data_IF_022785730343
#
_entry.id   IF_022785730343
#
_cell.length_a   1.000
_cell.length_b   1.000
_cell.length_c   1.000
_cell.angle_alpha   90.00
_cell.angle_beta   90.00
_cell.angle_gamma   90.00
#
_symmetry.space_group_name_H-M   'P 1'
#
loop_
_entity.id
_entity.type
_entity.pdbx_description
1 polymer ?
#
# COMPACT_ATOMS: atom_id res chain seq x y z
N UNK A 1 -28.34 13.64 -45.10
CA UNK A 1 -28.53 13.38 -43.76
C UNK A 1 -28.11 12.37 -43.15
N UNK A 2 -27.98 11.30 -43.60
CA UNK A 2 -26.71 10.23 -42.98
C UNK A 2 -25.77 10.40 -42.49
N UNK A 3 -24.52 11.38 -43.05
CA UNK A 3 -23.63 11.97 -42.75
C UNK A 3 -23.10 13.18 -41.39
N UNK A 4 -23.99 13.88 -41.13
CA UNK A 4 -24.68 14.60 -39.90
C UNK A 4 -25.39 13.63 -38.80
N UNK A 5 -25.96 12.82 -38.91
CA UNK A 5 -26.37 11.62 -37.77
C UNK A 5 -25.05 10.74 -37.21
N UNK A 6 -24.44 10.41 -38.01
CA UNK A 6 -23.11 9.75 -37.70
C UNK A 6 -21.84 10.57 -37.01
N UNK A 7 -22.44 12.15 -37.43
CA UNK A 7 -21.22 12.67 -36.85
C UNK A 7 -21.73 13.42 -35.34
N UNK A 8 -22.60 13.50 -35.32
CA UNK A 8 -23.14 13.65 -33.87
C UNK A 8 -23.24 11.99 -32.99
N UNK A 9 -23.28 11.68 -33.12
CA UNK A 9 -23.29 10.01 -32.48
C UNK A 9 -21.35 9.89 -32.04
N UNK A 10 -20.59 10.59 -32.86
CA UNK A 10 -19.45 10.21 -32.88
C UNK A 10 -19.10 11.23 -31.89
N UNK A 11 -19.66 12.40 -31.64
CA UNK A 11 -18.91 13.90 -30.85
C UNK A 11 -19.69 13.45 -28.95
N UNK A 12 -21.06 12.38 -29.18
CA UNK A 12 -21.69 12.25 -27.94
C UNK A 12 -21.12 10.98 -27.29
N UNK A 13 -20.31 10.40 -28.24
CA UNK A 13 -19.39 8.92 -27.62
C UNK A 13 -17.78 9.66 -27.56
N UNK A 14 -17.31 10.85 -27.90
CA UNK A 14 -15.74 10.70 -27.70
C UNK A 14 -16.57 12.15 -26.26
N UNK A 15 -17.38 12.60 -26.32
CA UNK A 15 -17.71 13.30 -24.83
C UNK A 15 -18.42 12.92 -23.53
N UNK A 16 -18.85 11.58 -24.11
CA UNK A 16 -19.36 10.30 -22.88
C UNK A 16 -17.76 9.77 -22.17
N UNK A 17 -16.98 9.19 -23.44
CA UNK A 17 -15.27 9.06 -23.09
C UNK A 17 -14.75 9.51 -22.19
N UNK A 18 -14.80 10.46 -23.03
CA UNK A 18 -13.82 12.23 -21.92
C UNK A 18 -14.26 11.81 -20.32
N UNK A 19 -16.04 11.71 -20.41
CA UNK A 19 -16.67 12.42 -19.07
C UNK A 19 -16.87 11.48 -18.03
N UNK A 20 -16.75 10.03 -18.60
CA UNK A 20 -16.33 8.92 -17.61
C UNK A 20 -15.34 8.70 -16.63
N UNK A 21 -13.55 8.88 -17.25
CA UNK A 21 -12.57 9.10 -15.99
C UNK A 21 -12.95 10.16 -15.28
N UNK A 22 -13.47 11.35 -15.69
CA UNK A 22 -13.58 12.97 -15.06
C UNK A 22 -14.60 12.30 -13.82
N UNK A 23 -15.76 11.69 -13.84
CA UNK A 23 -16.99 11.43 -12.91
C UNK A 23 -16.14 10.18 -12.30
N UNK A 24 -15.62 9.44 -12.55
CA UNK A 24 -15.10 8.08 -12.00
C UNK A 24 -13.68 8.14 -10.78
N UNK A 25 -13.26 9.57 -11.10
CA UNK A 25 -12.17 10.37 -10.25
C UNK A 25 -12.89 11.10 -9.42
N UNK A 26 -14.16 11.48 -9.40
CA UNK A 26 -14.83 12.62 -8.74
C UNK A 26 -15.39 11.79 -7.67
N UNK A 27 -16.19 10.72 -7.82
CA UNK A 27 -16.36 9.40 -7.45
C UNK A 27 -15.79 8.84 -6.30
N UNK A 28 -14.10 8.47 -6.73
CA UNK A 28 -13.54 8.02 -5.81
C UNK A 28 -12.80 8.52 -4.96
N UNK A 29 -12.75 10.15 -4.88
CA UNK A 29 -12.51 10.83 -4.31
C UNK A 29 -13.61 10.93 -3.29
N UNK A 30 -14.81 11.35 -3.87
CA UNK A 30 -15.85 11.51 -2.64
C UNK A 30 -15.75 10.53 -1.75
N UNK A 31 -15.87 9.31 -2.03
CA UNK A 31 -15.85 7.97 -1.73
C UNK A 31 -14.67 8.04 -0.31
N UNK A 32 -13.47 8.75 -0.84
CA UNK A 32 -12.30 8.89 0.10
C UNK A 32 -12.77 9.60 1.43
N UNK A 33 -13.34 10.67 0.88
CA UNK A 33 -13.70 11.46 1.68
C UNK A 33 -14.62 11.61 2.50
N UNK A 34 -15.63 10.22 2.54
CA UNK A 34 -16.58 9.71 3.32
C UNK A 34 -15.69 8.92 4.46
N UNK A 35 -14.64 7.91 3.74
CA UNK A 35 -13.99 7.08 4.83
C UNK A 35 -12.88 8.13 5.65
N UNK A 36 -12.70 9.53 5.11
CA UNK A 36 -11.93 9.89 5.78
C UNK A 36 -12.80 10.58 7.07
N UNK A 37 -14.08 11.46 6.91
CA UNK A 37 -14.93 11.58 7.50
C UNK A 37 -15.16 11.10 8.83
N UNK A 38 -15.75 9.68 8.63
CA UNK A 38 -15.76 8.47 9.12
C UNK A 38 -14.47 8.15 10.04
N UNK A 39 -13.29 8.25 9.45
CA UNK A 39 -12.12 8.51 10.48
C UNK A 39 -11.75 9.23 11.54
N UNK A 40 -12.07 10.27 11.06
CA UNK A 40 -12.19 11.85 11.77
C UNK A 40 -13.03 11.28 13.37
N UNK A 41 -14.03 11.00 12.56
CA UNK A 41 -15.12 10.91 13.76
C UNK A 41 -14.69 10.02 14.86
N UNK A 42 -14.42 8.93 14.48
CA UNK A 42 -14.13 7.77 15.06
C UNK A 42 -12.62 7.99 15.72
N UNK A 43 -11.82 8.93 15.35
CA UNK A 43 -10.28 9.68 16.56
C UNK A 43 -10.81 10.75 17.37
N UNK A 44 -11.82 11.71 16.54
CA UNK A 44 -12.56 12.26 18.19
C UNK A 44 -13.04 11.85 19.19
N UNK A 45 -14.10 10.36 19.13
CA UNK A 45 -14.49 9.43 19.94
C UNK A 45 -13.51 8.57 20.83
N UNK A 46 -12.60 8.19 20.31
CA UNK A 46 -11.29 7.73 20.60
C UNK A 46 -10.47 8.26 21.92
N UNK A 47 -9.98 9.89 21.37
CA UNK A 47 -9.84 10.89 22.09
C UNK A 47 -10.29 11.32 22.99
N UNK A 48 -11.64 11.59 23.18
CA UNK A 48 -12.59 11.89 24.19
C UNK A 48 -13.06 10.65 25.11
N UNK A 49 -12.88 9.20 24.53
CA UNK A 49 -12.64 8.29 25.54
C UNK A 49 -11.51 7.68 26.39
N UNK A 50 -10.13 8.77 25.78
CA UNK A 50 -8.91 8.20 26.26
C UNK A 50 -9.24 8.84 27.88
N UNK A 51 -9.72 10.03 27.95
CA UNK A 51 -10.24 10.93 29.25
C UNK A 51 -10.64 10.91 30.45
N UNK A 52 -10.96 9.42 29.82
CA UNK A 52 -12.20 8.23 30.28
C UNK A 52 -11.62 7.38 31.55
N UNK A 53 -10.36 7.47 31.35
CA UNK A 53 -9.78 6.25 32.10
C UNK A 53 -10.09 4.47 32.52
N UNK A 54 -10.75 4.31 31.68
CA UNK A 54 -11.53 2.71 31.41
C UNK A 54 -10.16 2.09 30.57
N UNK A 55 -9.95 0.77 30.84
CA UNK A 55 -9.04 -0.08 30.24
C UNK A 55 -9.43 -0.84 29.16
N UNK A 56 -10.32 -1.18 29.49
CA UNK A 56 -10.77 -2.61 28.42
C UNK A 56 -11.53 -2.48 27.21
N UNK A 57 -10.88 -2.50 26.42
CA UNK A 57 -11.69 -2.38 24.82
C UNK A 57 -11.02 -3.72 24.14
N UNK A 58 -12.16 -4.79 23.84
CA UNK A 58 -11.61 -6.05 23.25
C UNK A 58 -11.42 -6.37 21.56
N UNK A 59 -11.02 -4.70 21.52
CA UNK A 59 -10.13 -4.21 20.17
C UNK A 59 -9.28 -3.28 19.99
N UNK A 60 -8.34 -2.90 18.92
CA UNK A 60 -7.29 -1.85 19.18
C UNK A 60 -8.23 -0.93 18.91
N UNK A 61 -8.20 -0.23 19.67
CA UNK A 61 -8.86 1.82 19.64
C UNK A 61 -8.30 2.77 18.60
N UNK A 62 -8.65 3.22 17.41
CA UNK A 62 -9.09 3.57 16.71
C UNK A 62 -7.78 3.26 15.39
N UNK A 63 -8.11 1.61 15.42
CA UNK A 63 -7.73 1.00 14.68
C UNK A 63 -8.48 0.96 13.05
N UNK A 64 -10.36 0.96 13.41
CA UNK A 64 -10.71 1.16 11.97
C UNK A 64 -10.34 2.93 11.24
N UNK A 65 -10.16 3.67 11.97
CA UNK A 65 -10.12 5.24 11.38
C UNK A 65 -8.60 4.98 10.68
N UNK A 66 -7.24 4.29 11.23
CA UNK A 66 -6.18 3.43 10.70
C UNK A 66 -6.37 3.02 9.64
N UNK A 67 -7.04 1.87 9.16
CA UNK A 67 -7.57 0.71 8.39
C UNK A 67 -8.67 1.52 7.18
N UNK A 68 -9.51 2.68 7.45
CA UNK A 68 -9.89 3.39 6.47
C UNK A 68 -9.40 3.62 6.30
N UNK A 69 -8.13 4.75 6.68
CA UNK A 69 -7.55 5.46 6.03
C UNK A 69 -6.44 5.68 4.99
N UNK A 70 -6.39 3.81 5.43
CA UNK A 70 -5.39 3.42 4.49
C UNK A 70 -5.69 2.46 3.40
N UNK A 71 -6.64 2.10 3.21
CA UNK A 71 -7.79 1.26 2.02
C UNK A 71 -8.19 2.54 1.39
N UNK A 72 -9.04 3.22 1.53
CA UNK A 72 -9.39 4.30 1.01
C UNK A 72 -8.41 5.28 -0.08
N UNK A 73 -7.25 5.57 0.88
CA UNK A 73 -6.63 6.35 -0.09
C UNK A 73 -5.73 5.34 -1.18
N UNK A 74 -5.38 4.29 -0.99
CA UNK A 74 -5.15 3.66 -1.82
C UNK A 74 -5.84 2.87 -2.85
N UNK A 75 -7.07 3.11 -2.62
CA UNK A 75 -8.35 2.45 -3.43
C UNK A 75 -8.79 3.51 -3.68
N UNK A 76 -8.99 4.69 -3.97
CA UNK A 76 -8.96 5.87 -4.71
C UNK A 76 -8.26 6.66 -5.82
N UNK A 77 -6.67 6.42 -5.18
CA UNK A 77 -5.78 6.39 -6.43
C UNK A 77 -6.03 5.57 -7.52
N UNK A 78 -6.26 4.17 -6.74
CA UNK A 78 -6.14 3.46 -8.04
C UNK A 78 -7.45 3.64 -8.71
N UNK A 79 -8.56 3.63 -8.31
CA UNK A 79 -9.95 4.35 -9.05
C UNK A 79 -9.96 5.19 -9.86
N UNK A 80 -9.12 6.64 -9.74
CA UNK A 80 -9.26 7.85 -10.08
C UNK A 80 -8.17 7.55 -11.58
N UNK A 81 -7.11 6.42 -11.48
CA UNK A 81 -6.74 6.74 -12.45
C UNK A 81 -6.91 5.33 -13.59
N UNK A 82 -7.42 4.42 -12.81
CA UNK A 82 -7.74 3.09 -13.53
C UNK A 82 -9.61 2.69 -13.36
N UNK A 83 -10.39 3.90 -14.00
CA UNK A 83 -11.26 3.81 -13.33
C UNK A 83 -12.37 2.38 -13.85
N UNK A 84 -11.65 2.09 -15.29
CA UNK A 84 -12.31 0.09 -15.15
C UNK A 84 -12.41 -0.95 -14.53
N UNK A 85 -10.92 -0.49 -14.02
CA UNK A 85 -10.46 -1.72 -12.84
C UNK A 85 -10.62 -1.88 -11.99
N UNK A 86 -11.52 -2.81 -11.09
CA UNK A 86 -12.67 -3.14 -9.76
C UNK A 86 -11.78 -3.22 -8.99
N UNK A 87 -10.16 -3.14 -8.71
CA UNK A 87 -9.33 -3.49 -7.81
C UNK A 87 -9.48 -2.28 -6.62
N UNK A 88 -9.26 -1.25 -7.37
CA UNK A 88 -9.64 0.38 -6.92
C UNK A 88 -10.90 0.34 -6.08
N UNK A 89 -11.67 0.11 -6.52
CA UNK A 89 -13.26 0.22 -6.52
C UNK A 89 -13.29 -0.60 -4.76
N UNK A 90 -12.76 -1.85 -5.34
CA UNK A 90 -13.23 -2.92 -3.65
C UNK A 90 -12.00 -2.60 -2.98
N UNK A 91 -10.88 -1.68 -3.13
CA UNK A 91 -10.36 -1.30 -2.05
C UNK A 91 -10.88 -0.19 -1.39
N UNK A 92 -11.30 0.70 -1.63
CA UNK A 92 -12.09 2.04 -1.40
C UNK A 92 -13.25 1.81 -0.73
N UNK A 93 -14.21 0.63 -0.97
CA UNK A 93 -15.33 -0.26 -0.11
C UNK A 93 -15.07 -1.04 1.09
N UNK A 94 -13.66 -1.46 1.00
CA UNK A 94 -12.60 -2.15 2.07
C UNK A 94 -12.41 -0.59 3.47
N UNK A 95 -12.06 0.19 2.56
CA UNK A 95 -11.69 1.28 3.48
C UNK A 95 -12.64 1.95 4.21
N UNK A 96 -14.25 2.19 3.51
CA UNK A 96 -15.50 2.67 3.99
C UNK A 96 -15.90 1.65 5.36
N UNK A 97 -15.89 0.41 4.59
CA UNK A 97 -16.65 -0.97 5.87
C UNK A 97 -15.35 -0.71 6.84
N UNK A 98 -14.32 -0.09 6.97
CA UNK A 98 -13.48 -0.09 8.54
C UNK A 98 -13.97 1.04 8.84
N UNK A 99 -14.11 1.77 8.21
CA UNK A 99 -14.52 3.91 8.89
C UNK A 99 -16.28 3.20 9.80
N UNK A 100 -17.12 2.40 8.57
CA UNK A 100 -18.04 1.97 9.50
C UNK A 100 -18.05 1.29 10.92
N UNK A 101 -17.24 0.47 10.76
CA UNK A 101 -16.85 -0.67 11.63
C UNK A 101 -16.24 0.06 12.87
N UNK A 102 -15.19 0.46 12.94
CA UNK A 102 -14.36 1.68 14.06
C UNK A 102 -15.22 2.44 14.35
N UNK A 103 -15.76 3.57 13.86
CA UNK A 103 -16.94 4.33 13.80
C UNK A 103 -17.64 3.78 15.22
N UNK A 104 -18.84 2.85 14.73
CA UNK A 104 -19.13 1.72 15.29
C UNK A 104 -18.76 1.30 16.73
N UNK A 105 -18.03 0.63 16.61
CA UNK A 105 -16.83 0.28 17.82
C UNK A 105 -16.68 1.33 19.04
N UNK A 106 -15.88 2.38 18.41
CA UNK A 106 -16.03 3.57 19.40
C UNK A 106 -16.59 4.24 19.60
N UNK A 107 -18.05 4.67 19.15
CA UNK A 107 -19.01 4.96 19.32
C UNK A 107 -20.07 4.26 20.61
N UNK A 108 -19.93 2.88 20.19
CA UNK A 108 -20.89 1.56 21.38
C UNK A 108 -20.06 1.96 22.49
N UNK A 109 -18.30 2.04 22.61
CA UNK A 109 -17.68 2.32 23.84
C UNK A 109 -17.59 3.44 24.42
N UNK A 110 -17.57 4.69 23.95
CA UNK A 110 -18.16 5.70 24.19
C UNK A 110 -19.77 5.57 24.86
N UNK A 111 -20.29 5.19 24.10
CA UNK A 111 -22.30 5.50 24.88
C UNK A 111 -22.15 4.36 26.12
N UNK A 112 -21.42 2.82 26.27
CA UNK A 112 -21.43 2.00 27.16
C UNK A 112 -20.92 2.70 28.76
N UNK A 113 -19.93 3.73 28.10
CA UNK A 113 -19.18 3.91 29.44
C UNK A 113 -19.95 5.46 30.40
N UNK A 114 -20.23 6.16 29.24
CA UNK A 114 -21.40 7.25 29.33
C UNK A 114 -22.12 7.44 30.57
N UNK A 115 -23.11 6.42 31.27
CA UNK A 115 -23.38 5.71 32.03
C UNK A 115 -25.49 6.37 31.63
N UNK A 116 -25.03 7.43 30.18
CA UNK A 116 -25.84 7.46 29.26
C UNK A 116 -26.25 6.32 28.70
N UNK A 117 -27.61 4.98 29.37
CA UNK A 117 -28.50 4.29 28.28
C UNK A 117 -28.97 5.30 26.79
N UNK A 118 -27.90 5.38 26.06
CA UNK A 118 -28.14 5.71 25.11
C UNK A 118 -29.06 4.32 24.47
N UNK A 119 -30.26 4.32 24.11
CA UNK A 119 -31.03 3.38 23.49
C UNK A 119 -29.86 3.04 22.43
N UNK A 120 -29.02 1.97 22.89
CA UNK A 120 -27.68 1.74 21.18
C UNK A 120 -28.90 0.96 20.53
N UNK A 121 -28.93 1.93 19.17
CA UNK A 121 -30.02 1.34 18.19
C UNK A 121 -29.09 0.09 18.05
N UNK A 122 -30.10 -0.72 18.42
CA UNK A 122 -29.11 -2.31 17.34
C UNK A 122 -28.96 -2.71 16.26
N UNK A 123 -29.37 -1.34 15.60
CA UNK A 123 -29.42 -0.71 14.05
C UNK A 123 -27.21 -0.44 14.07
N UNK A 124 -26.69 -0.35 14.93
CA UNK A 124 -25.05 0.44 15.12
C UNK A 124 -24.51 -0.56 15.08
N UNK A 125 -25.07 -1.34 16.17
CA UNK A 125 -24.20 -2.88 16.38
C UNK A 125 -24.56 -4.03 15.19
N UNK A 126 -25.65 -4.19 14.55
CA UNK A 126 -26.21 -4.48 13.22
C UNK A 126 -25.69 -4.50 12.28
N UNK A 127 -25.44 -2.42 12.10
CA UNK A 127 -24.26 -2.12 10.98
C UNK A 127 -22.53 -2.45 10.90
N UNK A 128 -22.36 -2.73 12.23
CA UNK A 128 -20.85 -3.10 12.57
C UNK A 128 -20.45 -4.63 12.11
N UNK A 129 -21.49 -5.58 12.57
CA UNK A 129 -21.85 -7.02 12.15
C UNK A 129 -22.09 -7.38 10.62
N UNK A 130 -23.20 -6.27 9.87
CA UNK A 130 -22.85 -6.50 8.41
C UNK A 130 -21.42 -5.74 7.83
N UNK A 131 -21.43 -4.81 8.25
CA UNK A 131 -19.80 -4.49 7.14
C UNK A 131 -18.68 -5.36 7.71
N UNK A 132 -18.77 -6.22 8.51
CA UNK A 132 -17.08 -7.22 8.50
C UNK A 132 -17.36 -8.05 7.39
N UNK A 133 -18.51 -8.38 7.20
CA UNK A 133 -18.64 -9.35 5.61
C UNK A 133 -17.71 -8.26 4.70
N UNK A 134 -17.46 -7.29 4.64
CA UNK A 134 -17.17 -6.64 3.09
C UNK A 134 -16.10 -6.67 3.38
N UNK A 135 -15.05 -6.29 4.05
CA UNK A 135 -13.42 -6.60 4.08
C UNK A 135 -13.30 -8.02 3.76
N UNK A 136 -13.88 -8.98 4.23
CA UNK A 136 -13.70 -10.65 3.52
C UNK A 136 -13.97 -10.78 2.40
N UNK A 137 -15.22 -10.14 1.87
CA UNK A 137 -15.59 -10.54 0.34
C UNK A 137 -14.66 -9.34 -0.14
N UNK A 138 -14.07 -8.18 -0.56
CA UNK A 138 -13.62 -7.78 -0.85
C UNK A 138 -12.41 -7.75 -0.73
N UNK A 139 -11.72 -8.77 -0.44
CA UNK A 139 -10.23 -9.10 0.27
C UNK A 139 -10.28 -10.07 -0.80
N UNK A 140 -11.24 -10.92 -0.32
CA UNK A 140 -11.26 -12.24 -1.52
C UNK A 140 -11.03 -12.61 -2.88
N UNK A 141 -12.27 -11.03 -3.35
CA UNK A 141 -12.23 -10.95 -4.87
C UNK A 141 -10.98 -10.32 -5.16
N UNK A 142 -10.26 -8.97 -4.69
CA UNK A 142 -9.20 -8.69 -4.73
C UNK A 142 -7.96 -9.49 -4.62
N UNK A 143 -7.51 -10.78 -4.52
CA UNK A 143 -7.11 -11.89 -4.52
C UNK A 143 -7.51 -12.48 -5.79
N UNK A 144 -8.35 -12.51 -6.11
CA UNK A 144 -8.86 -13.55 -7.52
C UNK A 144 -8.91 -12.66 -9.27
N UNK A 145 -8.82 -11.31 -8.67
CA UNK A 145 -8.69 -10.43 -9.49
C UNK A 145 -7.36 -9.49 -9.95
N UNK A 146 -6.28 -9.36 -9.27
CA UNK A 146 -5.56 -8.84 -9.29
C UNK A 146 -4.58 -9.55 -10.00
N UNK A 147 -3.71 -9.05 -11.10
CA UNK A 147 -3.56 -7.67 -11.03
C UNK A 147 -4.51 -7.42 -12.39
N UNK A 148 -4.95 -8.30 -13.07
CA UNK A 148 -5.65 -7.71 -14.53
C UNK A 148 -6.74 -7.29 -14.59
N UNK A 149 -8.14 -7.47 -13.14
CA UNK A 149 -9.51 -7.26 -12.95
C UNK A 149 -10.11 -8.36 -13.11
N UNK A 150 -9.81 -9.29 -14.24
CA UNK A 150 -10.31 -10.52 -15.20
C UNK A 150 -10.15 -11.80 -13.89
N UNK A 151 -10.71 -12.91 -14.03
CA UNK A 151 -10.74 -13.91 -13.74
C UNK A 151 -9.78 -15.28 -14.48
N UNK A 152 -8.51 -15.48 -14.25
CA UNK A 152 -7.62 -16.59 -14.77
C UNK A 152 -8.90 -17.95 -15.62
N UNK A 153 -10.07 -18.66 -14.99
CA UNK A 153 -10.36 -19.40 -15.40
C UNK A 153 -11.83 -20.26 -14.61
N UNK A 154 -12.37 -20.79 -14.74
CA UNK A 154 -13.78 -21.50 -14.54
C UNK A 154 -13.98 -21.31 -13.24
N UNK A 155 -12.82 -22.29 -12.23
CA UNK A 155 -12.64 -22.39 -11.26
C UNK A 155 -12.18 -21.23 -9.87
N UNK A 156 -11.98 -20.10 -10.82
CA UNK A 156 -11.22 -18.91 -10.23
C UNK A 156 -13.18 -17.76 -10.25
N UNK A 157 -13.63 -18.40 -10.88
CA UNK A 157 -15.21 -17.66 -11.19
C UNK A 157 -15.90 -18.50 -9.93
N UNK A 158 -16.06 -19.84 -9.93
CA UNK A 158 -16.43 -20.59 -8.91
C UNK A 158 -15.60 -20.18 -7.29
N UNK A 159 -14.46 -20.09 -7.22
CA UNK A 159 -13.87 -19.33 -5.94
C UNK A 159 -14.75 -18.04 -5.80
N UNK A 160 -15.19 -16.83 -6.53
CA UNK A 160 -15.69 -15.91 -6.67
C UNK A 160 -17.39 -16.00 -5.92
N UNK A 161 -17.53 -17.09 -6.86
CA UNK A 161 -19.22 -17.53 -6.48
C UNK A 161 -19.25 -17.92 -4.95
N UNK A 162 -18.54 -18.69 -4.63
CA UNK A 162 -18.39 -18.91 -2.83
C UNK A 162 -18.17 -18.15 -1.93
N UNK A 163 -17.00 -17.14 -2.45
CA UNK A 163 -16.98 -16.06 -1.60
C UNK A 163 -18.03 -15.06 -1.36
N UNK A 164 -18.86 -15.03 -2.51
CA UNK A 164 -20.29 -13.88 -3.09
C UNK A 164 -21.06 -14.54 -1.94
N UNK A 165 -21.59 -16.28 -2.11
CA UNK A 165 -22.49 -16.50 -1.68
C UNK A 165 -22.28 -17.05 0.25
N UNK A 166 -20.96 -17.01 0.46
CA UNK A 166 -20.77 -17.24 1.95
C UNK A 166 -20.94 -15.55 2.62
N UNK A 167 -20.59 -14.55 1.95
CA UNK A 167 -20.27 -13.79 3.06
C UNK A 167 -21.75 -13.29 2.84
N UNK A 168 -22.76 -13.36 1.17
CA UNK A 168 -24.15 -12.97 1.66
C UNK A 168 -25.33 -13.43 2.51
N UNK A 169 -25.01 -14.35 2.69
CA UNK A 169 -25.30 -15.69 3.12
C UNK A 169 -25.10 -14.57 5.08
N UNK A 170 -23.81 -14.58 4.79
CA UNK A 170 -23.37 -14.11 6.51
C UNK A 170 -24.06 -12.73 6.59
N UNK A 171 -24.29 -11.68 5.66
CA UNK A 171 -24.44 -10.33 5.78
C UNK A 171 -26.21 -10.69 6.12
N UNK A 172 -26.64 -11.38 5.21
CA UNK A 172 -28.05 -11.79 5.34
C UNK A 172 -29.03 -11.69 6.40
N UNK A 173 -27.80 -13.33 7.18
CA UNK A 173 -28.09 -13.63 8.79
C UNK A 173 -27.99 -12.15 9.89
N UNK A 174 -27.14 -11.45 9.51
CA UNK A 174 -26.91 -10.12 10.28
C UNK A 174 -27.90 -9.27 10.48
N UNK A 175 -28.52 -8.99 9.10
CA UNK A 175 -29.30 -8.69 9.02
C UNK A 175 -30.96 -8.73 9.72
N UNK A 176 -31.33 -10.25 9.63
CA UNK A 176 -32.57 -10.77 9.98
C UNK A 176 -32.19 -11.52 11.83
N UNK A 177 -30.96 -12.11 12.02
CA UNK A 177 -31.12 -12.73 12.92
C UNK A 177 -31.25 -11.27 14.32
N UNK A 178 -32.02 -11.76 15.32
CA UNK A 178 -32.75 -11.25 16.06
C UNK A 178 -31.57 -10.58 17.30
N UNK A 179 -31.61 -9.80 17.87
CA UNK A 179 -30.84 -9.06 19.04
C UNK A 179 -31.02 -9.54 19.85
N UNK A 180 -30.75 -9.71 21.23
CA UNK A 180 -30.77 -9.69 22.60
C UNK A 180 -31.26 -8.38 23.07
N UNK A 181 -31.52 -8.00 23.96
CA UNK A 181 -31.89 -6.39 24.35
C UNK A 181 -30.04 -6.34 24.89
N UNK A 182 -30.08 -4.85 24.56
CA UNK A 182 -28.59 -4.82 24.21
C UNK A 182 -28.51 -3.13 25.63
N UNK A 183 -29.63 -3.08 26.01
CA UNK A 183 -29.90 -1.69 26.41
C UNK A 183 -29.06 -1.95 27.98
N UNK A 184 -28.68 -2.97 28.54
CA UNK A 184 -28.18 -3.26 30.13
C UNK A 184 -27.05 -4.48 29.83
N UNK A 185 -26.66 -4.46 28.51
CA UNK A 185 -25.15 -4.78 28.12
C UNK A 185 -23.82 -4.38 28.76
N UNK A 186 -23.12 -4.85 29.30
CA UNK A 186 -21.94 -4.74 29.72
C UNK A 186 -20.96 -4.35 28.31
N UNK A 187 -21.29 -5.46 27.27
CA UNK A 187 -20.28 -5.30 26.10
C UNK A 187 -21.81 -6.05 24.87
N UNK A 188 -22.60 -4.87 24.23
CA UNK A 188 -23.09 -5.15 23.23
C UNK A 188 -22.99 -5.84 22.26
N UNK A 189 -21.06 -5.52 21.73
CA UNK A 189 -20.17 -6.09 20.66
C UNK A 189 -20.47 -7.41 20.86
N UNK A 190 -19.81 -8.07 22.24
CA UNK A 190 -19.96 -9.56 22.09
C UNK A 190 -21.48 -10.60 22.79
N UNK A 191 -22.03 -9.85 23.06
CA UNK A 191 -23.56 -10.23 23.26
C UNK A 191 -23.96 -10.64 21.93
N UNK A 192 -23.92 -9.67 20.85
CA UNK A 192 -24.98 -9.71 19.36
C UNK A 192 -24.06 -11.10 19.01
N UNK A 193 -22.83 -11.09 19.29
CA UNK A 193 -21.76 -11.90 18.51
C UNK A 193 -22.51 -13.58 18.74
N UNK A 194 -22.29 -13.66 20.19
CA UNK A 194 -22.88 -14.90 20.65
C UNK A 194 -24.56 -14.77 20.14
N UNK A 195 -25.38 -14.10 20.31
CA UNK A 195 -26.39 -14.70 19.21
C UNK A 195 -26.47 -14.61 18.41
N UNK A 196 -25.41 -14.09 17.34
CA UNK A 196 -25.44 -14.42 16.03
C UNK A 196 -24.80 -16.02 15.62
N UNK A 197 -23.88 -16.03 16.65
CA UNK A 197 -23.11 -17.43 16.79
C UNK A 197 -24.01 -18.64 17.05
N UNK A 198 -24.82 -18.09 17.77
CA UNK A 198 -26.02 -19.26 18.35
C UNK A 198 -27.10 -19.74 16.87
N UNK A 199 -26.85 -18.94 16.29
CA UNK A 199 -27.26 -19.75 14.66
C UNK A 199 -26.26 -20.52 14.46
N UNK A 200 -26.00 -21.36 14.16
CA UNK A 200 -25.37 -22.61 13.27
C UNK A 200 -25.48 -22.17 11.82
N UNK A 201 -25.97 -21.22 11.22
CA UNK A 201 -26.31 -21.02 9.87
C UNK A 201 -25.11 -19.61 9.77
N UNK A 202 -25.31 -18.83 10.82
CA UNK A 202 -24.27 -18.06 10.71
C UNK A 202 -22.29 -17.84 10.78
N UNK A 203 -22.63 -18.63 11.63
CA UNK A 203 -21.24 -19.37 12.27
C UNK A 203 -20.60 -20.30 10.95
N UNK A 204 -21.23 -20.70 10.42
CA UNK A 204 -21.41 -21.68 8.96
C UNK A 204 -20.79 -20.66 8.02
N UNK A 205 -21.89 -19.64 7.69
CA UNK A 205 -21.55 -18.51 6.85
C UNK A 205 -20.00 -17.80 7.44
N UNK A 206 -19.95 -17.56 8.53
CA UNK A 206 -18.47 -16.40 8.59
C UNK A 206 -17.50 -17.74 8.85
N UNK A 207 -17.68 -18.83 8.89
CA UNK A 207 -16.26 -20.00 8.45
C UNK A 207 -16.24 -20.30 7.55
N UNK A 208 -17.56 -20.22 6.31
CA UNK A 208 -17.80 -20.60 4.67
C UNK A 208 -16.52 -19.01 4.58
N UNK A 209 -17.03 -17.77 4.87
CA UNK A 209 -16.60 -16.54 4.19
C UNK A 209 -14.66 -16.74 4.35
N UNK A 210 -14.53 -17.06 5.58
CA UNK A 210 -12.65 -17.52 6.32
C UNK A 210 -12.16 -18.49 5.25
N UNK A 211 -12.89 -19.30 4.99
CA UNK A 211 -12.25 -20.50 4.22
C UNK A 211 -12.59 -19.88 2.35
N UNK A 212 -13.14 -19.01 2.05
CA UNK A 212 -12.94 -18.30 0.97
C UNK A 212 -12.01 -17.80 0.55
N UNK A 213 -11.76 -17.03 1.50
CA UNK A 213 -10.81 -15.88 1.77
C UNK A 213 -9.41 -16.74 2.24
N UNK A 214 -8.96 -18.00 2.21
CA UNK A 214 -7.91 -18.51 2.23
C UNK A 214 -7.84 -19.37 0.77
N UNK A 215 -8.68 -19.73 0.34
CA UNK A 215 -8.95 -20.88 -0.99
C UNK A 215 -8.30 -19.25 -2.09
N UNK A 216 -9.05 -17.95 -2.12
CA UNK A 216 -8.27 -17.26 -2.54
C UNK A 216 -6.99 -16.82 -2.34
N UNK A 217 -6.33 -16.90 -1.48
CA UNK A 217 -4.92 -16.80 -0.99
C UNK A 217 -4.06 -18.16 -1.61
N UNK A 218 -4.69 -19.21 -1.44
CA UNK A 218 -4.15 -20.54 -2.17
C UNK A 218 -3.92 -20.42 -3.65
N UNK A 219 -5.10 -19.89 -4.06
CA UNK A 219 -5.17 -19.80 -5.58
C UNK A 219 -4.19 -18.56 -6.42
N UNK A 220 -3.94 -17.37 -5.53
CA UNK A 220 -2.90 -16.57 -5.87
C UNK A 220 -1.68 -16.77 -5.75
N UNK A 221 -1.48 -17.72 -4.56
CA UNK A 221 -0.15 -19.12 -4.65
C UNK A 221 0.31 -19.33 -6.15
N UNK A 222 -0.69 -20.43 -5.96
CA UNK A 222 -0.64 -21.20 -7.42
C UNK A 222 -0.18 -20.46 -8.33
N UNK A 223 -1.07 -19.06 -8.56
CA UNK A 223 -0.59 -18.41 -9.48
C UNK A 223 0.71 -17.82 -10.14
N UNK A 224 1.21 -17.54 -8.29
CA UNK A 224 2.86 -17.44 -7.71
C UNK A 224 3.84 -18.25 -8.69
N UNK A 225 3.31 -19.68 -8.46
CA UNK A 225 4.45 -20.65 -8.99
C UNK A 225 4.44 -21.02 -10.11
N UNK A 226 3.33 -20.73 -11.06
CA UNK A 226 3.27 -21.09 -12.12
C UNK A 226 3.45 -19.69 -13.01
N UNK A 227 3.74 -18.45 -12.18
CA UNK A 227 3.73 -17.43 -12.89
C UNK A 227 5.59 -16.91 -13.64
N UNK A 228 5.53 -16.39 -14.80
CA UNK A 228 7.08 -16.42 -15.54
C UNK A 228 7.59 -14.79 -15.17
N UNK A 229 8.89 -14.19 -15.46
CA UNK A 229 8.96 -13.07 -15.39
C UNK A 229 8.68 -11.84 -14.64
N UNK A 230 8.50 -11.10 -15.14
CA UNK A 230 7.23 -9.62 -14.51
C UNK A 230 6.17 -9.97 -13.67
N UNK A 231 5.54 -10.78 -14.16
CA UNK A 231 4.70 -11.28 -13.68
C UNK A 231 4.10 -11.89 -12.27
N UNK A 232 5.96 -12.38 -12.05
CA UNK A 232 6.17 -13.17 -10.95
C UNK A 232 6.14 -12.48 -10.15
N UNK A 233 7.33 -11.41 -10.75
CA UNK A 233 7.54 -10.59 -9.41
C UNK A 233 6.23 -9.46 -8.64
N UNK A 234 5.54 -9.60 -9.59
CA UNK A 234 4.03 -8.46 -9.08
C UNK A 234 3.36 -9.01 -8.22
N UNK A 235 3.64 -10.38 -8.44
CA UNK A 235 2.76 -11.20 -7.59
C UNK A 235 2.98 -11.81 -6.30
N UNK A 236 4.60 -11.78 -6.37
CA UNK A 236 4.86 -11.99 -5.10
C UNK A 236 4.93 -11.17 -4.23
N UNK A 237 4.82 -10.02 -3.57
CA UNK A 237 4.05 -8.98 -2.65
C UNK A 237 3.36 -9.61 -2.30
N UNK A 238 1.97 -9.32 -3.10
CA UNK A 238 0.35 -9.50 -2.45
C UNK A 238 0.05 -10.80 -2.05
N UNK A 239 1.01 -12.31 -2.77
CA UNK A 239 0.96 -12.72 -1.99
C UNK A 239 1.32 -13.18 -0.79
N UNK A 240 2.66 -12.71 -0.87
CA UNK A 240 3.18 -12.87 0.62
C UNK A 240 2.11 -12.09 1.78
N UNK A 241 1.90 -11.22 1.36
CA UNK A 241 0.81 -10.11 2.25
C UNK A 241 -0.83 -10.91 2.22
N UNK A 242 -1.44 -11.32 0.97
CA UNK A 242 -2.19 -11.73 1.76
C UNK A 242 -2.49 -13.18 2.32
N UNK A 243 -1.43 -14.05 2.45
CA UNK A 243 -1.02 -15.44 2.73
C UNK A 243 -0.64 -15.08 4.37
N UNK A 244 -0.15 -13.38 4.41
CA UNK A 244 -0.08 -13.48 6.18
C UNK A 244 -0.99 -13.05 6.77
N UNK A 245 -2.15 -11.78 6.24
CA UNK A 245 -3.36 -11.89 6.71
C UNK A 245 -4.23 -12.88 6.61
N UNK A 246 -4.29 -13.54 5.77
CA UNK A 246 -4.95 -14.96 6.08
C UNK A 246 -4.67 -15.70 7.31
N UNK A 247 -3.69 -15.97 7.71
CA UNK A 247 -2.66 -16.77 8.46
C UNK A 247 -2.97 -15.71 9.96
N UNK A 248 -3.15 -14.79 9.84
CA UNK A 248 -2.91 -13.67 11.25
C UNK A 248 -4.35 -14.06 11.36
N UNK A 249 -5.12 -14.08 10.31
CA UNK A 249 -7.22 -13.85 10.61
C UNK A 249 -6.97 -15.11 11.20
N UNK A 250 -7.39 -16.45 10.62
CA UNK A 250 -7.56 -17.87 10.95
C UNK A 250 -6.74 -18.24 12.49
N UNK A 251 -5.62 -17.86 12.77
CA UNK A 251 -4.74 -17.85 13.89
C UNK A 251 -5.76 -17.29 15.22
N UNK A 252 -6.19 -15.97 14.78
CA UNK A 252 -6.97 -14.87 15.21
C UNK A 252 -8.42 -15.47 15.87
N UNK A 253 -8.88 -16.20 14.75
CA UNK A 253 -10.02 -17.29 14.91
C UNK A 253 -10.07 -18.22 15.60
N UNK A 254 -9.12 -19.30 15.42
CA UNK A 254 -8.96 -20.43 15.95
C UNK A 254 -8.29 -20.99 17.28
N UNK A 255 -7.41 -19.89 18.03
CA UNK A 255 -6.67 -19.66 19.19
C UNK A 255 -7.35 -18.81 20.50
N UNK A 256 -7.47 -20.17 21.12
CA UNK A 256 -8.75 -19.86 22.78
C UNK A 256 -7.40 -18.80 23.47
N UNK A 257 -8.20 -17.63 23.62
CA UNK A 257 -7.64 -16.69 24.54
C UNK A 257 -7.91 -15.24 24.59
N UNK A 258 -7.96 -14.30 25.25
CA UNK A 258 -7.79 -12.94 24.74
C UNK A 258 -6.29 -12.58 25.13
N UNK A 259 -5.89 -12.94 24.06
CA UNK A 259 -3.80 -12.96 23.74
C UNK A 259 -4.67 -11.69 23.04
N UNK A 260 -4.56 -10.31 23.79
CA UNK A 260 -4.24 -8.81 22.90
C UNK A 260 -3.24 -9.30 21.98
N UNK A 261 -2.29 -9.79 21.89
CA UNK A 261 -1.44 -9.85 20.79
C UNK A 261 -1.90 -10.48 19.42
N UNK A 262 -2.73 -11.50 19.65
CA UNK A 262 -3.50 -11.96 18.22
C UNK A 262 -4.31 -10.65 17.50
N UNK A 263 -4.86 -10.09 18.21
CA UNK A 263 -5.52 -8.69 17.55
C UNK A 263 -4.29 -7.76 17.22
N UNK A 264 -3.34 -7.52 17.63
CA UNK A 264 -2.21 -7.12 17.12
C UNK A 264 -1.77 -7.23 15.98
N UNK A 265 -1.67 -8.62 16.16
CA UNK A 265 -0.99 -9.66 15.22
C UNK A 265 -1.93 -9.46 13.74
N UNK A 266 -3.56 -9.32 13.96
CA UNK A 266 -4.24 -10.09 13.28
C UNK A 266 -4.56 -8.15 12.26
N UNK A 267 -4.62 -7.08 12.64
CA UNK A 267 -4.67 -6.03 12.78
C UNK A 267 -2.95 -5.75 11.44
N UNK A 268 -1.79 -6.04 12.24
CA UNK A 268 -0.88 -5.76 11.10
C UNK A 268 -1.23 -7.11 9.81
N UNK A 269 -1.79 -8.14 9.52
CA UNK A 269 -2.21 -8.94 8.71
C UNK A 269 -2.86 -8.13 7.91
N UNK A 270 -3.89 -7.28 8.30
CA UNK A 270 -5.16 -6.58 7.43
C UNK A 270 -4.06 -5.14 6.62
N UNK A 271 -3.10 -4.39 7.53
CA UNK A 271 -2.46 -3.41 7.22
C UNK A 271 -2.09 -3.97 6.29
N UNK A 272 -0.77 -5.06 6.12
CA UNK A 272 0.18 -5.20 5.08
C UNK A 272 -0.14 -5.34 3.91
N UNK A 273 -1.90 -5.38 3.56
CA UNK A 273 -2.24 -5.92 2.13
C UNK A 273 -2.51 -4.17 1.60
N UNK A 274 -2.73 -3.17 2.11
CA UNK A 274 -2.56 -1.60 1.37
C UNK A 274 -0.95 -1.59 1.34
N UNK A 275 -0.10 -1.56 2.30
CA UNK A 275 1.08 -1.38 2.15
C UNK A 275 1.56 -2.74 0.95
N UNK A 276 1.37 -3.75 0.66
CA UNK A 276 1.99 -4.72 -0.34
C UNK A 276 1.60 -3.81 -1.60
N UNK A 277 0.24 -3.92 -1.79
CA UNK A 277 -0.41 -3.03 -3.05
C UNK A 277 0.01 -2.20 -3.16
N UNK A 278 0.56 -0.92 -2.74
CA UNK A 278 0.99 0.12 -3.05
C UNK A 278 2.68 -0.39 -3.21
N UNK A 279 3.44 -1.04 -2.50
CA UNK A 279 4.78 -1.37 -2.77
C UNK A 279 4.73 -2.23 -4.48
N UNK A 280 4.08 -3.36 -4.64
CA UNK A 280 3.67 -3.89 -5.99
C UNK A 280 3.40 -2.65 -7.05
N UNK A 281 2.53 -1.89 -7.00
CA UNK A 281 2.38 -0.45 -7.83
C UNK A 281 3.33 0.27 -8.14
N UNK A 282 3.95 0.63 -6.96
CA UNK A 282 5.12 1.62 -7.58
C UNK A 282 5.96 0.61 -7.79
N UNK A 283 6.57 -0.93 -7.42
CA UNK A 283 7.95 -0.77 -8.01
C UNK A 283 7.88 -1.56 -9.36
N UNK A 284 6.25 -2.23 -9.29
CA UNK A 284 6.22 -2.79 -10.95
C UNK A 284 5.23 -2.11 -11.90
N UNK A 285 4.98 -0.51 -11.60
CA UNK A 285 4.10 0.17 -12.35
C UNK A 285 3.25 -0.22 -12.98
N UNK A 286 2.17 -1.11 -12.66
CA UNK A 286 1.29 -1.88 -12.63
C UNK A 286 0.04 -1.14 -13.12
N UNK A 287 0.12 0.43 -12.92
CA UNK A 287 -0.82 1.11 -13.30
C UNK A 287 -0.47 2.64 -13.56
N UNK A 288 0.79 2.68 -13.88
CA UNK A 288 1.47 3.96 -14.43
C UNK A 288 1.43 4.67 -13.58
N UNK A 289 1.16 4.78 -12.19
CA UNK A 289 0.98 5.15 -10.84
C UNK A 289 2.43 6.37 -10.79
N UNK A 290 2.77 7.13 -11.41
CA UNK A 290 3.46 8.45 -11.06
C UNK A 290 3.94 8.63 -9.97
N UNK A 291 5.03 8.77 -9.76
CA UNK A 291 6.24 8.52 -8.33
C UNK A 291 5.57 9.70 -7.48
N UNK A 292 4.49 10.31 -7.33
CA UNK A 292 3.35 11.22 -6.12
C UNK A 292 3.26 10.42 -5.38
N UNK A 293 3.15 8.87 -5.09
CA UNK A 293 2.94 8.09 -4.52
C UNK A 293 3.69 8.45 -3.16
N UNK A 294 4.94 8.29 -3.43
CA UNK A 294 6.22 7.48 -2.32
C UNK A 294 6.78 7.67 -1.17
N UNK A 295 6.56 9.05 -0.80
CA UNK A 295 7.11 9.19 0.34
C UNK A 295 6.32 10.15 1.21
N UNK A 296 5.66 10.74 1.34
CA UNK A 296 4.87 11.40 1.99
C UNK A 296 3.56 10.41 2.63
N UNK A 297 2.99 10.28 2.04
CA UNK A 297 1.58 9.22 2.29
C UNK A 297 1.74 8.11 2.85
N UNK A 298 2.63 7.25 1.90
CA UNK A 298 3.08 5.91 2.85
C UNK A 298 3.98 5.95 3.80
N UNK A 299 4.77 7.06 4.06
CA UNK A 299 5.68 7.58 4.79
C UNK A 299 4.41 7.97 6.75
N UNK A 300 3.74 8.38 6.73
CA UNK A 300 3.02 9.27 7.08
C UNK A 300 1.68 8.37 7.90
N UNK A 301 1.33 7.35 6.95
CA UNK A 301 0.76 5.75 7.29
C UNK A 301 1.25 5.12 8.52
N UNK A 302 2.87 4.57 7.28
CA UNK A 302 3.23 3.69 8.09
C UNK A 302 3.63 4.32 9.23
N UNK A 303 4.67 5.51 9.43
CA UNK A 303 4.71 6.33 10.77
C UNK A 303 3.68 6.84 11.91
N UNK A 304 2.37 7.07 11.26
CA UNK A 304 1.19 6.85 12.08
C UNK A 304 1.17 5.54 12.80
N UNK A 305 1.04 4.37 12.07
CA UNK A 305 0.83 2.99 12.12
C UNK A 305 1.76 2.65 13.49
N UNK A 306 3.14 2.86 12.89
CA UNK A 306 4.01 2.47 14.06
C UNK A 306 4.13 3.34 15.26
N UNK A 307 3.75 4.44 15.32
CA UNK A 307 3.16 5.37 16.69
C UNK A 307 1.86 4.82 16.81
N UNK A 308 1.23 4.64 16.04
CA UNK A 308 -0.26 4.12 17.06
C UNK A 308 0.33 2.48 17.82
N UNK A 309 0.70 1.62 16.98
CA UNK A 309 1.36 0.01 17.43
C UNK A 309 2.06 0.74 18.86
N UNK A 310 3.39 1.58 18.70
CA UNK A 310 3.88 1.36 19.57
C UNK A 310 3.35 1.90 20.96
N UNK A 311 2.32 3.24 20.79
CA UNK A 311 1.83 3.46 21.78
C UNK A 311 0.77 2.56 22.49
N UNK A 312 -0.26 1.39 21.36
CA UNK A 312 -0.64 0.42 22.10
C UNK A 312 0.20 -0.70 22.51
N UNK A 313 1.08 -0.99 22.16
CA UNK A 313 2.09 -2.50 22.48
C UNK A 313 2.37 -1.71 24.14
N UNK A 314 2.91 -0.13 24.41
CA UNK A 314 3.40 0.30 25.48
C UNK A 314 2.13 0.17 26.52
N UNK A 315 1.17 0.93 26.24
CA UNK A 315 -0.17 0.48 26.78
C UNK A 315 -0.33 -0.69 27.54
N UNK A 316 -0.08 -1.65 26.47
CA UNK A 316 -0.33 -3.20 26.99
C UNK A 316 0.57 -3.55 27.95
N UNK A 317 2.04 -3.41 27.92
CA UNK A 317 3.10 -3.83 28.28
C UNK A 317 2.91 -2.96 30.00
N UNK A 318 2.63 -1.52 30.29
CA UNK A 318 2.25 -1.47 31.18
C UNK A 318 1.33 -1.60 31.86
N UNK A 319 0.06 -2.44 31.48
CA UNK A 319 -0.65 -3.37 32.10
C UNK A 319 -0.27 -4.90 32.47
N UNK A 320 0.26 -5.28 31.48
CA UNK A 320 1.02 -6.48 32.53
C UNK A 320 1.72 -6.20 33.18
N UNK A 321 2.60 -5.50 33.78
CA UNK A 321 3.26 -5.08 34.90
C UNK A 321 2.71 -4.53 35.61
N UNK A 322 1.68 -3.86 36.28
CA UNK A 322 0.61 -3.53 36.96
C UNK A 322 0.16 -5.11 37.82
N UNK A 323 -0.71 -5.65 36.55
CA UNK A 323 -1.32 -6.76 37.20
C UNK A 323 -0.18 -7.78 37.80
N UNK A 324 0.62 -7.90 37.49
CA UNK A 324 1.81 -8.55 37.78
C UNK A 324 2.54 -7.93 38.94
N UNK A 325 2.62 -6.89 39.03
CA UNK A 325 3.73 -6.17 40.14
C UNK A 325 2.67 -5.79 41.64
N UNK A 326 1.25 -6.12 41.24
CA UNK A 326 0.21 -5.23 42.52
C UNK A 326 0.33 -4.14 42.82
N UNK A 327 1.51 -3.79 42.75
CA UNK A 327 1.93 -1.93 43.11
C UNK A 327 0.76 -0.93 42.42
N UNK A 328 0.15 0.15 43.05
CA UNK A 328 -0.54 0.78 42.26
C UNK A 328 0.26 2.46 42.53
N UNK A 329 1.57 2.36 43.21
CA UNK A 329 2.50 3.21 43.42
C UNK A 329 2.74 4.05 42.20
N UNK A 330 2.71 5.12 41.84
CA UNK A 330 2.55 5.95 41.25
C UNK A 330 4.05 6.15 40.35
N UNK A 331 5.03 5.93 41.43
CA UNK A 331 6.33 6.19 41.26
C UNK A 331 6.75 4.82 40.50
N UNK A 332 6.43 3.49 40.56
CA UNK A 332 6.53 2.65 39.86
C UNK A 332 5.93 2.42 38.40
N UNK A 333 4.64 3.06 38.61
CA UNK A 333 4.24 3.69 37.17
C UNK A 333 5.18 4.15 36.11
N UNK A 334 5.42 5.67 36.99
CA UNK A 334 6.36 6.33 36.12
C UNK A 334 7.26 6.08 35.34
N UNK A 335 8.47 4.99 37.06
CA UNK A 335 9.22 4.09 36.40
C UNK A 335 9.39 3.34 35.33
N UNK A 336 8.75 2.31 34.88
CA UNK A 336 8.23 1.53 33.91
C UNK A 336 8.05 2.08 32.87
N UNK A 337 6.82 3.15 32.87
CA UNK A 337 6.84 3.78 31.63
C UNK A 337 7.68 4.64 31.02
N UNK A 338 9.00 4.87 32.43
CA UNK A 338 10.45 5.27 31.63
C UNK A 338 11.37 4.78 31.21
N UNK A 339 11.08 3.11 31.46
CA UNK A 339 12.01 1.93 31.03
C UNK A 339 11.61 1.88 29.92
N UNK A 340 10.17 1.81 29.39
CA UNK A 340 9.62 1.35 28.34
C UNK A 340 9.50 2.15 27.30
N UNK A 341 9.73 3.29 27.48
CA UNK A 341 9.77 4.51 26.39
C UNK A 341 11.53 4.37 25.89
N UNK A 342 12.05 4.19 27.14
CA UNK A 342 13.51 4.27 26.86
C UNK A 342 14.64 2.82 25.70
N UNK A 343 13.45 2.12 26.04
CA UNK A 343 14.01 0.63 25.35
C UNK A 343 12.80 0.82 24.02
N UNK A 344 11.46 0.98 23.64
CA UNK A 344 11.03 1.61 22.42
C UNK A 344 11.30 2.37 21.33
N UNK A 345 11.45 3.51 21.99
CA UNK A 345 12.06 4.39 21.26
C UNK A 345 13.48 4.18 20.27
N UNK A 346 14.46 3.49 20.87
CA UNK A 346 15.33 2.92 19.53
C UNK A 346 14.81 1.53 18.64
N UNK A 347 13.93 0.89 19.18
CA UNK A 347 13.43 -0.10 18.09
C UNK A 347 12.52 0.84 17.48
N UNK A 348 12.14 1.69 17.70
CA UNK A 348 11.04 2.72 16.46
C UNK A 348 11.94 3.62 15.94
N UNK A 349 13.07 3.70 16.04
CA UNK A 349 13.81 4.24 14.92
C UNK A 349 14.71 3.07 14.04
N UNK A 350 14.85 2.00 14.61
CA UNK A 350 15.41 1.27 13.87
C UNK A 350 14.60 1.07 12.62
N UNK A 351 13.24 0.45 13.14
CA UNK A 351 12.63 0.43 11.70
C UNK A 351 11.99 1.65 11.36
N UNK A 352 11.94 2.77 11.29
CA UNK A 352 12.27 4.04 10.97
C UNK A 352 13.59 4.04 10.04
N UNK A 353 14.55 3.97 10.22
CA UNK A 353 15.69 3.80 9.42
C UNK A 353 15.88 2.96 8.45
N UNK A 354 15.42 1.55 8.86
CA UNK A 354 15.57 0.50 7.94
C UNK A 354 14.36 1.06 6.66
N UNK A 355 13.46 1.34 7.12
CA UNK A 355 12.15 1.47 5.90
C UNK A 355 12.65 3.23 4.99
N UNK A 356 13.18 4.11 6.09
CA UNK A 356 14.10 5.29 5.55
C UNK A 356 15.05 4.49 4.09
N UNK A 357 16.30 3.89 4.86
CA UNK A 357 17.52 3.33 4.18
C UNK A 357 17.04 2.60 2.53
N UNK A 358 15.54 1.86 2.62
CA UNK A 358 15.51 0.58 1.86
C UNK A 358 14.74 1.79 0.63
N UNK A 359 13.97 2.91 0.64
CA UNK A 359 13.45 3.46 -0.21
C UNK A 359 14.04 5.21 -0.68
N UNK A 360 15.12 5.12 -0.05
CA UNK A 360 16.10 6.66 -0.13
C UNK A 360 17.04 6.08 -1.08
N UNK A 361 17.97 4.91 -0.96
CA UNK A 361 19.02 4.58 -2.15
C UNK A 361 18.26 4.45 -3.63
N UNK A 362 17.12 3.76 -3.89
CA UNK A 362 17.00 4.06 -5.45
C UNK A 362 16.27 4.87 -6.34
N UNK A 363 16.39 5.78 -5.35
CA UNK A 363 15.67 7.21 -5.54
C UNK A 363 16.57 8.77 -5.70
N UNK A 364 17.68 8.40 -4.83
CA UNK A 364 18.53 9.27 -4.86
C UNK A 364 20.15 8.93 -5.93
N UNK A 365 20.18 8.09 -6.65
CA UNK A 365 20.80 7.74 -7.44
C UNK A 365 20.63 8.41 -9.06
N UNK A 366 19.18 7.76 -9.24
CA UNK A 366 18.52 8.72 -10.32
C UNK A 366 18.34 10.27 -10.83
N UNK A 367 18.41 10.40 -9.00
CA UNK A 367 18.15 12.28 -9.14
C UNK A 367 18.69 12.78 -9.65
N UNK A 368 19.92 12.73 -9.61
CA UNK A 368 21.13 13.37 -10.45
C UNK A 368 21.37 13.30 -11.69
N UNK A 369 21.19 12.17 -12.21
CA UNK A 369 21.33 11.57 -13.25
C UNK A 369 19.97 12.21 -14.30
N UNK A 370 18.77 12.98 -14.19
CA UNK A 370 17.65 13.16 -14.38
C UNK A 370 17.99 14.87 -14.33
N UNK A 371 18.66 15.35 -13.02
CA UNK A 371 18.72 16.86 -13.15
C UNK A 371 19.74 17.48 -14.15
N UNK A 372 20.84 16.24 -14.40
CA UNK A 372 21.46 16.43 -15.28
C UNK A 372 20.95 16.47 -16.73
N UNK A 373 19.97 15.54 -17.16
CA UNK A 373 19.73 15.60 -18.44
C UNK A 373 18.50 16.67 -18.47
N UNK A 374 18.10 17.33 -17.46
CA UNK A 374 16.99 18.83 -17.62
C UNK A 374 18.17 20.16 -17.79
N UNK A 375 19.25 20.04 -17.07
CA UNK A 375 20.37 21.05 -16.91
C UNK A 375 20.59 20.83 -18.55
N UNK A 376 21.12 19.76 -19.23
CA UNK A 376 21.97 19.51 -20.50
C UNK A 376 20.77 19.88 -21.40
N UNK A 377 19.32 19.94 -21.23
CA UNK A 377 18.35 20.80 -22.18
C UNK A 377 18.34 21.76 -22.15
N UNK A 378 18.19 22.33 -20.69
CA UNK A 378 18.13 24.28 -20.54
C UNK A 378 19.36 24.66 -21.25
N UNK A 379 20.67 23.99 -20.63
CA UNK A 379 22.08 24.74 -20.98
C UNK A 379 22.50 24.69 -22.59
N UNK A 380 21.62 24.70 -23.43
CA UNK A 380 22.40 24.53 -24.73
C UNK A 380 23.56 25.62 -25.07
N UNK A 381 24.46 26.02 -24.20
CA UNK A 381 25.18 27.37 -24.70
C UNK A 381 26.89 26.49 -24.25
N UNK A 382 27.11 25.06 -23.81
CA UNK A 382 28.56 24.91 -23.80
C UNK A 382 29.06 24.50 -25.24
N UNK A 383 29.98 25.31 -25.67
CA UNK A 383 30.87 24.65 -26.94
C UNK A 383 31.71 23.74 -26.89
N UNK A 384 31.71 22.72 -25.87
CA UNK A 384 32.84 22.06 -25.56
C UNK A 384 32.00 20.10 -25.14
N UNK A 385 32.03 19.73 -26.55
CA UNK A 385 32.12 18.50 -26.89
C UNK A 385 32.23 17.73 -25.68
N UNK A 386 33.59 17.60 -25.40
CA UNK A 386 33.98 16.91 -24.55
C UNK A 386 33.78 16.80 -23.26
N UNK A 387 33.76 18.06 -22.98
CA UNK A 387 33.34 18.18 -21.51
C UNK A 387 31.83 17.30 -21.25
N UNK A 388 31.06 17.81 -21.99
CA UNK A 388 29.44 17.31 -21.83
C UNK A 388 29.95 15.47 -21.82
N UNK A 389 30.10 14.88 -22.48
CA UNK A 389 30.69 13.49 -22.78
C UNK A 389 30.95 13.16 -21.39
N UNK A 390 31.98 13.60 -20.95
CA UNK A 390 32.65 13.26 -19.72
C UNK A 390 32.05 13.48 -17.99
N UNK A 391 31.09 14.17 -18.83
CA UNK A 391 29.84 14.79 -17.28
C UNK A 391 28.65 13.84 -17.34
N UNK A 392 28.92 13.21 -18.45
CA UNK A 392 27.83 12.13 -18.37
C UNK A 392 28.31 11.29 -18.06
N UNK A 393 29.71 11.14 -18.23
CA UNK A 393 30.05 9.55 -17.74
C UNK A 393 30.19 9.55 -16.05
N UNK A 394 31.01 10.63 -15.37
CA UNK A 394 30.92 11.10 -14.42
C UNK A 394 29.86 10.81 -13.73
N UNK A 395 28.49 11.96 -13.55
CA UNK A 395 27.33 11.82 -13.41
C UNK A 395 26.76 10.37 -13.24
N UNK A 396 26.70 9.48 -14.37
CA UNK A 396 26.44 8.24 -14.77
C UNK A 396 27.21 7.22 -13.65
N UNK A 397 28.35 7.04 -14.00
CA UNK A 397 29.20 6.65 -12.96
C UNK A 397 29.11 6.26 -11.39
N UNK A 398 28.09 8.10 -11.06
CA UNK A 398 28.00 8.74 -9.61
C UNK A 398 26.65 8.03 -9.47
N UNK A 399 25.47 8.38 -10.45
CA UNK A 399 24.33 7.97 -10.00
C UNK A 399 24.02 6.76 -10.11
N UNK A 400 24.28 5.63 -11.04
CA UNK A 400 24.37 4.23 -10.74
C UNK A 400 24.98 3.61 -9.95
N UNK A 401 26.12 4.04 -9.17
CA UNK A 401 26.92 3.45 -8.24
C UNK A 401 28.04 2.60 -9.05
N UNK A 402 28.67 2.71 -10.10
CA UNK A 402 28.97 1.83 -10.36
C UNK A 402 31.26 2.27 -10.11
N UNK A 403 31.81 0.82 -10.06
CA UNK A 403 33.07 0.62 -9.80
C UNK A 403 34.00 1.83 -10.90
N UNK A 404 33.86 2.09 -11.78
CA UNK A 404 34.11 2.82 -12.87
C UNK A 404 33.35 2.81 -13.86
N UNK A 405 33.84 3.91 -15.07
CA UNK A 405 33.30 3.62 -16.79
C UNK A 405 34.03 4.43 -17.03
N UNK A 406 34.27 4.29 -18.76
CA UNK A 406 35.22 4.75 -20.10
C UNK A 406 34.22 5.18 -20.36
N UNK A 407 34.64 6.51 -21.23
CA UNK A 407 33.91 6.78 -22.45
C UNK A 407 34.97 7.05 -23.79
N UNK A 408 34.45 6.66 -24.16
CA UNK A 408 35.31 6.50 -25.83
C UNK A 408 34.62 7.81 -26.77
N UNK A 409 35.66 8.50 -26.92
CA UNK A 409 35.29 10.16 -27.67
C UNK A 409 35.93 9.83 -28.98
N UNK A 410 34.96 10.17 -30.16
CA UNK A 410 35.47 9.94 -31.53
C UNK A 410 35.85 11.26 -32.01
N UNK A 411 37.38 11.20 -32.09
CA UNK A 411 38.05 13.11 -32.29
C UNK A 411 37.80 13.79 -33.84
N UNK A 412 37.77 14.43 -34.32
CA UNK A 412 37.47 15.29 -36.06
C UNK A 412 38.61 14.54 -36.73
N UNK A 413 39.62 14.10 -36.22
CA UNK A 413 41.20 13.34 -36.89
C UNK A 413 40.63 11.42 -37.15
N UNK A 414 39.37 11.52 -36.44
CA UNK A 414 38.59 9.87 -36.97
C UNK A 414 39.63 9.26 -35.46
N UNK A 415 40.40 9.40 -35.06
CA UNK A 415 40.64 8.61 -34.17
C UNK A 415 39.76 8.77 -32.56
N UNK A 416 39.87 7.39 -32.07
CA UNK A 416 39.25 7.14 -30.49
C UNK A 416 40.06 7.42 -29.65
N UNK A 417 39.73 8.72 -28.88
CA UNK A 417 40.25 8.87 -27.40
C UNK A 417 39.41 8.29 -26.18
N UNK A 418 39.75 7.76 -25.13
CA UNK A 418 39.11 6.55 -23.91
C UNK A 418 39.90 7.63 -22.70
N UNK A 419 38.85 7.66 -22.31
CA UNK A 419 38.24 8.55 -20.67
C UNK A 419 38.02 7.54 -20.08
N UNK A 420 38.72 7.94 -19.08
CA UNK A 420 38.40 6.39 -17.58
C UNK A 420 38.04 7.43 -16.59
N UNK A 421 37.21 6.84 -15.38
CA UNK A 421 36.47 6.90 -14.65
C UNK A 421 36.18 6.42 -13.22
N UNK A 422 37.40 6.38 -11.71
CA UNK A 422 37.03 5.33 -10.61
C UNK A 422 37.76 4.13 -11.31
N UNK A 423 37.44 3.18 -10.65
CA UNK A 423 38.45 1.75 -10.96
C UNK A 423 37.90 0.90 -12.42
N UNK A 424 38.04 1.34 -13.23
CA UNK A 424 37.69 0.52 -14.34
C UNK A 424 38.80 -0.88 -14.65
N UNK A 425 38.12 -1.83 -14.78
CA UNK A 425 38.72 -2.92 -15.07
C UNK A 425 39.14 -3.64 -16.66
N UNK A 426 38.13 -2.57 -17.61
CA UNK A 426 37.93 -3.38 -18.91
C UNK A 426 36.95 -3.57 -19.41
N UNK A 427 36.53 -4.26 -18.40
CA UNK A 427 35.12 -5.05 -18.74
C UNK A 427 33.99 -4.42 -18.91
N UNK A 428 33.42 -3.26 -19.87
CA UNK A 428 32.09 -2.86 -19.73
C UNK A 428 30.46 -3.64 -19.60
N UNK A 429 29.85 -3.68 -18.46
CA UNK A 429 29.01 -4.39 -18.26
C UNK A 429 27.60 -3.61 -19.01
N UNK A 430 27.98 -2.06 -19.07
CA UNK A 430 26.67 -1.58 -20.09
C UNK A 430 27.29 -0.67 -20.92
N UNK A 431 26.62 -0.33 -21.94
CA UNK A 431 26.90 0.51 -22.71
C UNK A 431 25.86 1.33 -23.14
N UNK A 432 25.98 2.71 -23.10
CA UNK A 432 25.01 3.54 -23.69
C UNK A 432 26.16 4.60 -25.28
N UNK A 433 25.72 4.65 -26.04
CA UNK A 433 26.09 4.92 -27.45
C UNK A 433 25.46 6.87 -27.77
N UNK A 434 25.90 7.55 -27.90
CA UNK A 434 25.60 8.69 -28.24
C UNK A 434 26.01 9.06 -29.71
N UNK A 435 24.52 9.27 -30.47
CA UNK A 435 25.07 9.45 -31.89
C UNK A 435 25.11 10.94 -32.24
N UNK A 436 25.86 11.12 -33.23
CA UNK A 436 25.80 12.32 -34.21
C UNK A 436 25.17 12.82 -35.44
N UNK A 437 24.96 13.07 -36.58
CA UNK A 437 24.74 13.34 -37.81
C UNK A 437 25.50 12.31 -38.42
N UNK A 438 27.02 12.05 -38.33
CA UNK A 438 28.13 11.96 -39.11
C UNK A 438 28.38 10.39 -38.82
N UNK A 439 27.55 9.62 -37.94
CA UNK A 439 27.91 8.65 -37.08
C UNK A 439 27.89 8.30 -35.47
N UNK A 440 28.44 7.36 -35.08
CA UNK A 440 28.71 7.36 -33.58
C UNK A 440 29.80 8.09 -32.87
N UNK A 441 29.10 9.45 -32.09
CA UNK A 441 30.18 10.89 -31.64
C UNK A 441 30.89 10.00 -30.38
N UNK A 442 30.30 9.12 -29.54
CA UNK A 442 30.88 8.64 -28.15
C UNK A 442 30.46 7.30 -27.94
N UNK A 443 30.93 6.44 -27.10
CA UNK A 443 30.39 5.38 -26.24
C UNK A 443 30.47 5.73 -24.55
N UNK A 444 29.96 5.70 -23.68
CA UNK A 444 30.19 5.38 -22.85
C UNK A 444 29.77 3.95 -22.00
N UNK A 445 30.70 3.39 -21.37
CA UNK A 445 30.80 2.28 -20.89
C UNK A 445 30.56 2.37 -19.51
N UNK A 446 29.92 1.31 -18.54
CA UNK A 446 30.34 1.53 -17.14
C UNK A 446 30.26 -0.21 -16.28
N UNK A 447 31.68 -0.04 -15.58
CA UNK A 447 31.28 -1.15 -14.97
C UNK A 447 30.84 -1.71 -14.29
N UNK A 448 31.39 -3.60 -13.26
CA UNK A 448 30.33 -3.69 -12.03
C UNK A 448 29.49 -2.51 -11.26
N UNK A 449 28.46 -2.53 -10.84
CA UNK A 449 28.04 -1.95 -9.43
C UNK A 449 29.10 -2.17 -8.34
N UNK A 450 29.15 -1.06 -7.48
CA UNK A 450 30.07 -1.19 -5.96
C UNK A 450 29.51 -2.33 -5.28
N UNK A 451 27.74 -2.27 -5.00
CA UNK A 451 27.34 -3.31 -4.21
C UNK A 451 26.74 -4.81 -4.98
N UNK A 452 27.67 -5.55 -6.27
CA UNK A 452 27.93 -6.32 -7.11
C UNK A 452 26.33 -6.86 -7.37
N UNK A 453 25.31 -5.66 -7.47
CA UNK A 453 24.05 -6.64 -8.01
C UNK A 453 24.12 -5.65 -9.60
N UNK A 454 23.15 -6.92 -10.38
CA UNK A 454 23.23 -6.01 -12.28
C UNK A 454 22.31 -5.08 -11.89
N UNK A 455 22.42 -4.46 -13.28
CA UNK A 455 21.97 -3.12 -13.67
C UNK A 455 20.44 -3.22 -14.18
N UNK A 456 19.53 -2.62 -13.37
CA UNK A 456 18.16 -2.62 -13.18
C UNK A 456 17.32 -1.78 -14.91
N UNK A 457 16.36 -2.08 -15.46
CA UNK A 457 15.98 -1.91 -16.90
C UNK A 457 15.59 -0.14 -16.84
N UNK A 458 15.07 0.19 -15.52
CA UNK A 458 14.91 1.70 -14.91
C UNK A 458 16.36 2.65 -15.31
N UNK A 459 17.39 2.40 -14.84
CA UNK A 459 19.10 2.41 -14.80
C UNK A 459 20.05 2.56 -16.06
N UNK A 460 19.15 1.67 -16.83
CA UNK A 460 19.81 1.49 -18.08
C UNK A 460 18.79 2.75 -19.38
N UNK A 461 17.40 2.38 -18.89
CA UNK A 461 16.38 3.57 -19.46
C UNK A 461 17.15 4.85 -18.76
N UNK A 462 17.44 5.43 -17.94
CA UNK A 462 17.96 6.47 -17.47
C UNK A 462 19.27 7.22 -18.15
N UNK A 463 20.20 6.04 -18.32
CA UNK A 463 21.14 6.03 -18.82
C UNK A 463 21.25 6.59 -20.31
N UNK A 464 20.05 5.57 -20.67
CA UNK A 464 19.78 5.49 -22.56
C UNK A 464 19.09 7.28 -22.78
N UNK A 465 18.55 7.55 -22.02
CA UNK A 465 17.91 8.73 -22.22
C UNK A 465 18.57 9.54 -21.78
N UNK A 466 19.60 10.18 -20.95
CA UNK A 466 20.73 10.84 -20.76
C UNK A 466 21.41 10.60 -21.87
N UNK A 467 21.88 9.76 -22.67
CA UNK A 467 22.95 9.68 -23.65
C UNK A 467 22.14 10.46 -24.97
N UNK A 468 20.81 10.18 -24.95
CA UNK A 468 19.97 10.52 -26.08
C UNK A 468 19.79 11.79 -25.76
N UNK A 469 19.70 12.97 -24.95
CA UNK A 469 19.70 14.19 -24.76
C UNK A 469 21.22 15.01 -25.12
N UNK A 470 22.28 14.65 -24.92
CA UNK A 470 23.40 14.73 -25.04
C UNK A 470 23.29 14.92 -26.38
N UNK A 471 22.89 13.22 -26.83
CA UNK A 471 23.04 13.15 -28.79
C UNK A 471 22.50 14.04 -28.99
N UNK A 472 21.04 14.55 -28.82
CA UNK A 472 20.49 15.69 -29.34
C UNK A 472 21.39 17.49 -29.61
N UNK A 473 21.88 17.53 -28.13
CA UNK A 473 22.71 18.45 -28.47
C UNK A 473 23.88 18.87 -29.34
N UNK A 474 24.39 17.49 -29.44
CA UNK A 474 25.56 17.60 -30.46
C UNK A 474 24.88 17.53 -31.84
N UNK A 475 24.18 17.23 -32.00
CA UNK A 475 23.56 17.18 -33.47
C UNK A 475 22.90 18.83 -33.80
N UNK A 476 22.61 19.61 -32.91
CA UNK A 476 21.97 21.03 -32.87
C UNK A 476 23.67 22.14 -33.14
N UNK A 477 24.33 21.72 -32.88
CA UNK A 477 25.72 22.48 -32.38
C UNK A 477 27.04 22.35 -33.61
N UNK A 478 26.33 21.31 -34.73
CA UNK A 478 27.20 21.34 -36.09
C UNK A 478 26.65 22.46 -36.93
#
# INVERSE_FOLDING_TARGET
MSAVVTTELEVVARSRAAAMPRLARRVAWALWLVAALLAVVSIILVIGSLSLGIAQADYVRGSGALLALGYATIGARIAARHPRNAVGWLIIATGIAFGVIGLAQDYIFVASVGGNSIRLSEGIVRALWIFNFIPSLTGSLFLLLFPDGRFVSRAWSALAAFAVASNGIGLTLALVTPLPTLADSSNPIRDAGVAFSASGLFELANVGSTVALALCAGALLFRLLIAHGDERQQLKWVAAAGVFAVGANLLATIAPGDLNFLGYLNLLGILSFPVAAGIAMQRYRLYDIDTILNRTLVYVVVTGLLAGLTAALLGSIQRVFIAVTGQSSEAAIVITTLILVAVFTPLRELVQRAIDVRLKTTAAGLKGLRAFTDEVRDFAHFNDRRRLILRLLAESAASLDASGGAAEIREPSGHWSSHQVGHWTGDGQVTATINAPDGIAARVRLGARRDGDAYNERQLAALRGAAGAVADVLAHTQ
#
